data_IF_201360113928
#
_entry.id   IF_201360113928
#
_cell.length_a   1.000
_cell.length_b   1.000
_cell.length_c   1.000
_cell.angle_alpha   90.00
_cell.angle_beta   90.00
_cell.angle_gamma   90.00
#
_symmetry.space_group_name_H-M   'P 1'
#
loop_
_entity.id
_entity.type
_entity.pdbx_description
1 polymer ?
#
# COMPACT_ATOMS: atom_id res chain seq x y z
N UNK A 1 2.72 12.78 -15.13
CA UNK A 1 4.24 13.16 -15.40
C UNK A 1 4.70 11.81 -15.96
N UNK A 2 4.73 11.16 -16.95
CA UNK A 2 5.27 10.04 -17.72
C UNK A 2 6.31 9.65 -16.70
N UNK A 3 6.17 8.33 -15.53
CA UNK A 3 7.56 7.79 -15.43
C UNK A 3 8.21 7.27 -16.28
N UNK A 4 9.42 6.96 -16.65
CA UNK A 4 9.88 6.39 -17.45
C UNK A 4 10.34 4.66 -16.88
N UNK A 5 10.02 3.61 -17.36
CA UNK A 5 9.81 2.30 -17.21
C UNK A 5 11.34 2.07 -16.52
N UNK A 6 11.20 1.34 -15.48
CA UNK A 6 12.35 1.08 -14.40
C UNK A 6 13.51 0.03 -15.55
N UNK A 7 13.21 -0.86 -16.23
CA UNK A 7 14.27 -1.18 -17.36
C UNK A 7 14.82 -0.68 -18.32
N UNK A 8 14.35 0.90 -18.29
CA UNK A 8 14.87 1.37 -19.23
C UNK A 8 15.65 2.80 -18.34
N UNK A 9 15.98 2.64 -17.10
CA UNK A 9 16.51 4.21 -16.62
C UNK A 9 18.18 3.64 -16.65
N UNK A 10 18.66 2.48 -16.26
CA UNK A 10 19.97 1.88 -16.44
C UNK A 10 20.18 2.80 -17.53
N UNK A 11 20.01 2.85 -18.92
CA UNK A 11 20.37 2.67 -19.86
C UNK A 11 20.11 4.68 -20.49
N UNK A 12 19.12 5.01 -19.65
CA UNK A 12 18.34 6.73 -19.96
C UNK A 12 19.26 7.58 -19.16
N UNK A 13 18.62 7.15 -17.32
CA UNK A 13 18.76 8.33 -16.69
C UNK A 13 19.94 8.01 -15.33
N UNK A 14 20.05 6.71 -14.84
CA UNK A 14 21.21 6.17 -14.15
C UNK A 14 22.12 5.81 -14.75
N UNK A 15 23.03 6.56 -15.23
CA UNK A 15 24.48 6.03 -15.87
C UNK A 15 25.25 5.33 -14.92
N UNK A 16 25.34 5.45 -13.41
CA UNK A 16 26.24 4.42 -13.15
C UNK A 16 25.64 3.17 -12.80
N UNK A 17 24.19 3.11 -13.51
CA UNK A 17 23.82 1.55 -13.00
C UNK A 17 23.79 0.67 -14.12
N UNK A 18 24.20 -0.62 -14.49
CA UNK A 18 25.17 -1.48 -15.55
C UNK A 18 23.98 -1.55 -16.09
N UNK A 19 22.63 -2.27 -15.44
CA UNK A 19 21.40 -2.93 -15.78
C UNK A 19 20.81 -2.99 -14.89
N UNK A 20 19.20 -3.50 -15.25
CA UNK A 20 18.18 -3.94 -14.53
C UNK A 20 18.54 -4.95 -13.05
N UNK A 21 19.05 -5.59 -13.11
CA UNK A 21 19.35 -6.60 -12.10
C UNK A 21 19.85 -5.67 -11.03
N UNK A 22 21.03 -4.95 -11.76
CA UNK A 22 21.93 -4.21 -10.86
C UNK A 22 21.34 -2.80 -10.41
N UNK A 23 20.37 -2.39 -10.98
CA UNK A 23 19.09 -1.58 -10.65
C UNK A 23 17.83 -2.18 -9.39
N UNK A 24 17.13 -2.90 -9.67
CA UNK A 24 16.85 -3.96 -8.68
C UNK A 24 17.45 -4.25 -7.02
N UNK A 25 18.59 -5.03 -7.56
CA UNK A 25 19.45 -4.95 -6.34
C UNK A 25 19.85 -3.92 -5.52
N UNK A 26 20.37 -2.51 -6.19
CA UNK A 26 20.02 -1.09 -5.74
C UNK A 26 18.75 -0.75 -5.10
N UNK A 27 17.61 -1.09 -5.44
CA UNK A 27 16.58 -0.79 -5.45
C UNK A 27 15.90 -1.18 -3.58
N UNK A 28 16.32 -2.63 -3.49
CA UNK A 28 15.77 -3.39 -2.27
C UNK A 28 16.67 -2.80 -1.10
N UNK A 29 18.05 -2.10 -1.56
CA UNK A 29 18.89 -1.74 -0.41
C UNK A 29 18.80 0.24 -0.31
N UNK A 30 18.24 0.93 -1.24
CA UNK A 30 18.32 2.31 -1.12
C UNK A 30 17.67 2.75 -0.02
N UNK A 31 17.67 4.17 0.08
CA UNK A 31 17.06 4.73 1.37
C UNK A 31 15.43 5.07 0.77
N UNK A 32 14.39 5.41 0.96
CA UNK A 32 13.25 6.29 0.89
C UNK A 32 13.04 7.19 0.16
N UNK A 33 14.04 7.71 0.46
CA UNK A 33 14.34 9.17 0.04
C UNK A 33 14.51 8.69 -1.87
N UNK A 34 15.30 8.30 -1.86
CA UNK A 34 15.68 7.64 -3.02
C UNK A 34 15.01 7.02 -4.27
N UNK A 35 13.69 7.62 -4.49
CA UNK A 35 12.83 7.44 -5.09
C UNK A 35 13.09 7.22 -6.62
N UNK A 36 14.15 7.72 -7.21
CA UNK A 36 15.02 7.30 -8.64
C UNK A 36 14.94 5.54 -8.94
N UNK A 37 15.75 5.11 -7.64
CA UNK A 37 15.79 3.41 -7.30
C UNK A 37 14.66 2.54 -7.82
N UNK A 38 13.43 3.13 -7.15
CA UNK A 38 12.53 2.47 -6.79
C UNK A 38 11.59 1.86 -7.97
N UNK A 39 11.01 0.50 -7.60
CA UNK A 39 10.15 -0.27 -8.69
C UNK A 39 8.78 0.43 -8.03
N UNK A 40 7.83 0.73 -9.05
CA UNK A 40 6.27 0.91 -8.86
C UNK A 40 5.13 0.11 -9.37
N UNK A 41 5.03 -1.21 -8.72
CA UNK A 41 4.15 -1.68 -9.29
C UNK A 41 2.66 -1.18 -9.69
N UNK A 42 1.84 -0.59 -8.91
CA UNK A 42 0.95 0.03 -8.86
C UNK A 42 1.23 1.49 -8.41
N UNK A 43 0.49 2.61 -9.05
CA UNK A 43 0.64 3.45 -8.12
C UNK A 43 -1.28 3.88 -8.31
N UNK A 44 -2.18 3.26 -8.92
CA UNK A 44 -3.64 3.61 -8.98
C UNK A 44 -4.71 3.32 -7.95
N UNK A 45 -4.93 4.15 -7.30
CA UNK A 45 -5.97 3.73 -6.26
C UNK A 45 -7.11 3.11 -6.48
N UNK A 46 -7.47 3.32 -7.74
CA UNK A 46 -8.60 2.02 -8.73
C UNK A 46 -8.46 1.21 -8.63
N UNK A 47 -7.18 0.29 -8.76
CA UNK A 47 -7.03 -1.20 -8.80
C UNK A 47 -7.73 -2.33 -8.52
N UNK A 48 -7.93 -2.86 -8.72
CA UNK A 48 -8.75 -4.33 -8.49
C UNK A 48 -8.02 -5.65 -8.85
N UNK A 49 -7.79 -6.03 -8.19
CA UNK A 49 -7.00 -7.42 -8.51
C UNK A 49 -8.26 -8.29 -9.51
N UNK A 50 -6.86 -8.69 -10.49
CA UNK A 50 -7.81 -9.60 -11.89
C UNK A 50 -7.68 -11.32 -10.93
N UNK A 51 -9.07 -11.61 -11.58
CA UNK A 51 -9.46 -13.15 -10.61
C UNK A 51 -9.23 -14.06 -11.51
N UNK A 52 -8.75 -15.84 -10.75
CA UNK A 52 -7.84 -16.41 -11.79
C UNK A 52 -8.29 -16.84 -12.63
N UNK A 53 -9.79 -16.80 -13.11
CA UNK A 53 -9.80 -17.25 -14.62
C UNK A 53 -9.73 -16.24 -15.63
N UNK A 54 -9.73 -15.11 -15.50
CA UNK A 54 -9.12 -14.20 -16.23
C UNK A 54 -7.65 -14.36 -16.44
N UNK A 55 -7.08 -13.97 -15.23
CA UNK A 55 -5.68 -14.39 -15.94
C UNK A 55 -5.10 -15.30 -16.36
N UNK A 56 -6.20 -16.42 -16.38
CA UNK A 56 -5.57 -18.13 -17.14
C UNK A 56 -5.73 -17.87 -18.53
N UNK A 57 -6.97 -16.99 -18.96
CA UNK A 57 -7.18 -16.52 -20.50
C UNK A 57 -6.52 -16.84 -21.41
N UNK A 58 -4.65 -16.26 -21.26
CA UNK A 58 -3.88 -15.91 -22.28
C UNK A 58 -2.46 -16.28 -21.53
N UNK A 59 -1.76 -16.31 -22.75
CA UNK A 59 -0.58 -16.82 -21.80
C UNK A 59 0.33 -15.79 -21.37
N UNK A 60 0.32 -15.38 -19.44
CA UNK A 60 1.56 -14.18 -19.71
C UNK A 60 2.94 -14.22 -20.28
N UNK A 61 2.98 -12.93 -20.56
CA UNK A 61 4.60 -12.91 -21.36
C UNK A 61 5.18 -11.86 -19.97
N UNK A 62 6.38 -12.71 -19.91
CA UNK A 62 6.73 -11.63 -18.24
C UNK A 62 7.94 -10.95 -18.59
N UNK A 63 8.21 -10.12 -18.54
CA UNK A 63 9.09 -9.19 -18.52
C UNK A 63 10.21 -9.37 -17.27
N UNK A 64 11.49 -8.60 -17.33
CA UNK A 64 12.97 -8.44 -16.50
C UNK A 64 12.00 -8.33 -14.87
N UNK A 65 10.99 -7.12 -14.88
CA UNK A 65 10.52 -6.74 -13.35
C UNK A 65 9.65 -8.39 -12.91
N UNK A 66 8.81 -8.56 -13.33
CA UNK A 66 8.32 -9.91 -12.92
C UNK A 66 9.35 -10.85 -12.75
N UNK A 67 10.44 -11.27 -13.25
CA UNK A 67 10.89 -12.68 -13.17
C UNK A 67 11.63 -12.25 -12.27
N UNK A 68 12.14 -10.97 -11.89
CA UNK A 68 13.42 -10.43 -10.68
C UNK A 68 12.77 -10.75 -9.56
N UNK A 69 11.24 -10.10 -9.55
CA UNK A 69 10.73 -10.30 -8.05
C UNK A 69 9.87 -11.61 -7.72
N UNK A 70 9.12 -12.35 -8.66
CA UNK A 70 9.34 -13.45 -9.10
C UNK A 70 10.23 -14.29 -8.14
N UNK A 71 11.24 -14.38 -8.57
CA UNK A 71 12.43 -15.06 -8.06
C UNK A 71 12.75 -14.91 -6.53
N UNK A 72 12.84 -13.45 -6.59
CA UNK A 72 12.82 -13.09 -4.78
C UNK A 72 11.92 -13.11 -3.71
N UNK A 73 10.99 -13.72 -4.04
CA UNK A 73 9.69 -14.27 -3.60
C UNK A 73 9.53 -15.38 -3.94
N UNK A 74 10.28 -15.86 -4.22
CA UNK A 74 10.07 -18.22 -4.75
C UNK A 74 8.89 -18.45 -5.39
N UNK A 75 8.42 -18.04 -6.11
CA UNK A 75 7.13 -17.97 -6.46
C UNK A 75 7.33 -18.35 -8.00
N UNK A 76 8.50 -18.31 -9.10
CA UNK A 76 9.02 -19.44 -10.16
C UNK A 76 7.93 -20.51 -10.39
N UNK A 77 8.26 -21.59 -9.65
CA UNK A 77 7.61 -22.74 -9.65
C UNK A 77 6.14 -22.70 -9.00
N UNK A 78 5.69 -21.29 -8.45
CA UNK A 78 4.46 -22.15 -8.42
C UNK A 78 3.10 -20.95 -9.39
N UNK A 79 3.64 -19.58 -9.75
CA UNK A 79 3.63 -19.36 -11.12
C UNK A 79 3.12 -19.65 -12.03
N UNK A 80 4.25 -21.04 -12.52
CA UNK A 80 4.42 -21.61 -13.85
C UNK A 80 2.97 -23.18 -13.54
N UNK A 81 2.88 -23.09 -12.19
CA UNK A 81 1.92 -24.22 -12.01
C UNK A 81 0.53 -23.70 -12.00
N UNK A 82 0.15 -22.19 -11.58
CA UNK A 82 -0.99 -21.55 -11.94
C UNK A 82 -1.20 -21.86 -13.14
N UNK A 83 -0.68 -21.37 -13.74
CA UNK A 83 -0.98 -20.91 -15.18
C UNK A 83 -0.43 -22.17 -16.29
N UNK A 84 0.43 -23.19 -15.99
CA UNK A 84 0.40 -24.34 -16.67
C UNK A 84 1.83 -23.72 -17.70
N UNK A 85 1.52 -23.06 -18.37
CA UNK A 85 3.00 -22.19 -19.30
C UNK A 85 2.85 -20.46 -19.04
N UNK A 86 3.96 -20.15 -19.10
CA UNK A 86 4.73 -18.99 -19.27
C UNK A 86 5.31 -18.75 -20.41
N UNK A 87 5.47 -17.26 -20.91
CA UNK A 87 6.03 -17.15 -21.81
C UNK A 87 7.18 -16.08 -21.16
N UNK A 88 8.29 -16.08 -21.85
CA UNK A 88 9.40 -15.18 -22.13
C UNK A 88 10.45 -15.22 -23.31
N UNK A 89 9.92 -13.88 -23.34
CA UNK A 89 10.65 -13.26 -25.03
C UNK A 89 12.19 -14.04 -24.97
N UNK A 90 12.52 -14.01 -26.53
CA UNK A 90 13.83 -14.91 -26.35
C UNK A 90 15.11 -13.72 -26.34
N UNK A 91 14.56 -12.28 -26.74
CA UNK A 91 15.88 -11.68 -26.01
C UNK A 91 15.94 -11.26 -24.48
N UNK A 92 14.89 -11.96 -24.02
CA UNK A 92 14.85 -11.50 -22.24
C UNK A 92 15.96 -12.76 -22.03
N UNK A 93 15.78 -14.40 -22.90
CA UNK A 93 16.12 -15.06 -22.08
C UNK A 93 17.77 -15.19 -22.86
N UNK A 94 18.48 -14.38 -23.58
CA UNK A 94 19.02 -14.21 -24.19
C UNK A 94 20.25 -13.19 -23.35
N UNK A 95 19.38 -12.35 -22.74
CA UNK A 95 20.03 -11.10 -22.11
C UNK A 95 20.57 -11.76 -20.38
N UNK A 96 19.40 -12.68 -20.21
CA UNK A 96 19.62 -13.36 -19.03
C UNK A 96 20.94 -14.03 -19.10
N UNK A 97 21.49 -14.99 -20.37
CA UNK A 97 22.33 -15.53 -20.63
C UNK A 97 23.34 -14.70 -20.39
N UNK A 98 23.77 -13.47 -21.16
CA UNK A 98 24.87 -12.79 -21.52
C UNK A 98 25.16 -12.10 -19.77
N UNK A 99 23.84 -12.22 -19.03
CA UNK A 99 24.49 -11.18 -17.56
C UNK A 99 25.04 -12.07 -16.77
N UNK A 100 24.85 -13.49 -16.71
CA UNK A 100 25.46 -14.79 -16.16
C UNK A 100 27.29 -14.83 -16.71
N UNK A 101 27.32 -14.02 -17.94
CA UNK A 101 28.83 -14.26 -17.95
C UNK A 101 29.92 -13.25 -16.90
N UNK A 102 30.84 -14.06 -16.61
CA UNK A 102 31.64 -13.83 -15.46
C UNK A 102 33.01 -12.90 -15.75
N UNK A 103 32.65 -12.24 -17.35
CA UNK A 103 33.66 -11.23 -17.46
C UNK A 103 32.74 -10.08 -17.84
N UNK A 104 31.91 -9.81 -18.77
CA UNK A 104 31.01 -8.96 -19.16
C UNK A 104 29.53 -8.82 -18.84
N UNK A 105 29.35 -9.69 -18.08
CA UNK A 105 27.97 -9.84 -17.64
C UNK A 105 27.82 -8.53 -16.61
N UNK A 106 26.41 -8.94 -15.91
CA UNK A 106 25.77 -8.04 -14.79
C UNK A 106 27.06 -8.01 -13.44
N UNK A 107 26.93 -7.04 -12.96
CA UNK A 107 27.41 -6.95 -11.33
C UNK A 107 26.70 -7.42 -9.90
N UNK A 108 25.86 -7.85 -10.69
CA UNK A 108 25.09 -8.80 -9.81
C UNK A 108 24.82 -10.60 -10.44
N UNK A 109 25.61 -10.79 -10.83
CA UNK A 109 26.09 -12.01 -11.65
C UNK A 109 25.39 -13.37 -10.58
N UNK A 110 25.68 -13.40 -9.81
CA UNK A 110 25.04 -14.46 -8.76
C UNK A 110 23.30 -14.64 -9.16
N UNK A 111 22.61 -13.05 -8.92
CA UNK A 111 21.62 -13.24 -9.04
C UNK A 111 20.65 -13.46 -10.37
N UNK A 112 21.58 -13.84 -11.35
CA UNK A 112 21.72 -14.29 -12.63
C UNK A 112 21.27 -15.36 -12.65
N UNK A 113 21.99 -15.87 -11.95
CA UNK A 113 22.66 -17.62 -11.58
C UNK A 113 21.38 -17.88 -11.13
N UNK A 114 21.08 -17.29 -10.21
CA UNK A 114 19.62 -17.72 -9.30
C UNK A 114 18.61 -18.14 -10.12
N UNK A 115 18.41 -17.08 -10.58
CA UNK A 115 16.75 -16.79 -11.62
C UNK A 115 16.95 -17.81 -12.86
N UNK A 116 18.38 -18.26 -13.25
CA UNK A 116 18.49 -19.37 -14.23
C UNK A 116 18.24 -20.94 -14.10
N UNK A 117 18.86 -20.53 -12.33
CA UNK A 117 18.35 -21.83 -12.01
C UNK A 117 17.20 -22.18 -11.27
N UNK A 118 16.40 -21.23 -11.18
CA UNK A 118 15.03 -21.53 -10.98
C UNK A 118 13.90 -21.69 -11.75
N UNK A 119 14.21 -21.04 -13.36
CA UNK A 119 14.18 -21.50 -14.58
C UNK A 119 13.90 -22.86 -14.71
N UNK A 120 15.35 -23.19 -14.85
CA UNK A 120 15.99 -24.82 -15.43
C UNK A 120 14.97 -25.88 -15.38
N UNK A 121 14.53 -26.20 -14.19
CA UNK A 121 13.20 -27.40 -14.40
C UNK A 121 12.13 -27.37 -14.36
N UNK A 122 11.99 -26.18 -15.63
CA UNK A 122 10.57 -25.28 -16.07
C UNK A 122 10.77 -25.15 -17.48
N UNK A 123 11.90 -25.18 -18.15
CA UNK A 123 12.05 -24.83 -19.74
C UNK A 123 10.99 -25.79 -20.77
N UNK A 124 10.39 -26.69 -20.06
CA UNK A 124 9.25 -27.41 -21.30
C UNK A 124 7.85 -26.42 -21.25
N UNK A 125 7.61 -25.87 -20.03
CA UNK A 125 6.75 -25.08 -19.67
C UNK A 125 6.94 -23.30 -19.99
N UNK A 126 8.10 -23.19 -20.91
CA UNK A 126 8.65 -21.41 -21.16
C UNK A 126 8.44 -21.44 -22.29
N UNK A 127 7.63 -20.70 -23.20
CA UNK A 127 7.86 -20.47 -23.97
C UNK A 127 8.78 -19.21 -24.49
N UNK A 128 9.58 -19.53 -26.00
CA UNK A 128 10.31 -18.39 -26.33
C UNK A 128 10.15 -17.85 -27.36
N UNK A 129 9.00 -17.11 -27.80
CA UNK A 129 8.15 -16.22 -28.74
C UNK A 129 9.12 -15.33 -29.20
N UNK A 130 9.31 -15.03 -30.28
CA UNK A 130 10.23 -14.34 -31.06
C UNK A 130 9.22 -13.76 -32.00
N UNK A 131 9.07 -11.92 -32.29
CA UNK A 131 8.27 -11.07 -33.74
C UNK A 131 8.96 -12.05 -34.65
N UNK A 132 7.24 -12.31 -35.26
CA UNK A 132 7.44 -12.78 -36.47
C UNK A 132 8.36 -11.94 -37.82
N UNK A 133 9.14 -12.61 -38.66
CA UNK A 133 9.99 -11.50 -39.80
C UNK A 133 9.59 -10.84 -40.88
N UNK A 134 8.12 -10.79 -40.21
CA UNK A 134 7.49 -9.38 -41.35
C UNK A 134 7.78 -8.00 -41.24
N UNK A 135 8.92 -7.82 -42.30
CA UNK A 135 9.26 -5.86 -41.41
C UNK A 135 8.47 -5.19 -41.02
N UNK A 136 8.74 -5.06 -39.80
CA UNK A 136 7.63 -4.05 -38.67
C UNK A 136 8.02 -2.66 -39.68
N UNK A 137 6.89 -2.01 -40.02
CA UNK A 137 7.13 -0.39 -40.14
C UNK A 137 7.04 0.20 -38.40
N UNK A 138 8.56 0.84 -38.68
CA UNK A 138 8.76 1.81 -37.49
C UNK A 138 8.05 1.63 -36.44
N UNK A 139 8.08 1.46 -35.17
CA UNK A 139 6.82 1.70 -34.36
C UNK A 139 7.14 3.14 -33.82
N UNK A 140 6.55 4.11 -33.83
CA UNK A 140 6.76 5.99 -33.73
C UNK A 140 7.33 6.18 -32.18
N UNK A 141 7.21 4.83 -31.16
CA UNK A 141 7.95 5.43 -30.02
C UNK A 141 9.30 4.68 -29.82
N UNK A 142 9.87 4.95 -29.64
CA UNK A 142 11.60 4.79 -29.37
C UNK A 142 11.59 3.64 -28.40
N UNK A 143 11.18 2.69 -28.22
CA UNK A 143 11.27 1.34 -27.28
C UNK A 143 13.09 1.14 -26.77
N UNK A 144 13.11 1.36 -25.39
CA UNK A 144 14.49 1.26 -25.48
C UNK A 144 15.18 -0.02 -24.87
N UNK A 145 15.98 -1.11 -25.32
CA UNK A 145 16.69 -2.13 -25.33
C UNK A 145 16.18 -3.38 -26.07
N UNK A 146 16.77 -4.27 -26.55
CA UNK A 146 16.17 -5.38 -27.27
C UNK A 146 15.10 -6.33 -26.81
N UNK A 147 15.01 -6.61 -25.10
CA UNK A 147 13.90 -7.67 -24.46
C UNK A 147 12.37 -6.88 -24.70
N UNK A 148 12.41 -5.64 -24.45
CA UNK A 148 11.30 -4.71 -24.31
C UNK A 148 11.05 -4.68 -25.56
N UNK A 149 11.82 -3.75 -26.63
CA UNK A 149 11.41 -3.96 -28.20
C UNK A 149 10.80 -5.04 -28.54
N UNK A 150 10.87 -6.25 -27.98
CA UNK A 150 10.80 -7.81 -28.20
C UNK A 150 9.59 -7.90 -27.79
N UNK A 151 9.35 -7.20 -26.26
CA UNK A 151 8.05 -7.45 -25.39
C UNK A 151 7.08 -7.07 -26.33
N UNK A 152 7.22 -5.74 -26.62
CA UNK A 152 6.08 -4.31 -27.24
C UNK A 152 5.41 -4.80 -28.86
N UNK A 153 6.50 -5.78 -29.10
CA UNK A 153 6.46 -6.26 -30.89
C UNK A 153 5.32 -7.69 -30.66
N UNK A 154 5.65 -8.29 -29.69
CA UNK A 154 5.01 -9.59 -29.35
C UNK A 154 3.13 -9.16 -29.10
N UNK A 155 3.34 -8.32 -28.26
CA UNK A 155 2.01 -8.14 -27.74
C UNK A 155 1.41 -7.67 -28.61
N UNK A 156 1.97 -6.05 -29.78
CA UNK A 156 0.78 -5.77 -30.80
C UNK A 156 0.60 -6.71 -32.06
N UNK A 157 1.52 -8.13 -32.00
CA UNK A 157 0.93 -8.68 -33.21
C UNK A 157 0.35 -10.24 -32.66
N UNK A 158 0.10 -10.46 -31.23
CA UNK A 158 -0.43 -11.26 -30.73
C UNK A 158 -0.94 -11.20 -29.26
N UNK A 159 -1.96 -10.35 -29.52
CA UNK A 159 -2.52 -9.88 -28.41
C UNK A 159 -3.42 -10.32 -27.91
N UNK A 160 -4.11 -11.69 -28.38
CA UNK A 160 -5.06 -12.81 -28.41
C UNK A 160 -4.22 -13.91 -27.44
N UNK A 161 -2.87 -13.75 -27.70
CA UNK A 161 -2.56 -14.88 -27.00
C UNK A 161 -1.48 -14.81 -25.72
N UNK A 162 -0.76 -13.62 -25.75
CA UNK A 162 -0.32 -13.08 -24.75
C UNK A 162 -0.42 -12.06 -24.15
N UNK A 163 -0.29 -12.17 -22.82
CA UNK A 163 -0.94 -10.85 -22.23
C UNK A 163 0.42 -10.38 -21.48
N UNK A 164 0.90 -9.13 -21.21
CA UNK A 164 1.91 -8.45 -20.55
C UNK A 164 1.72 -8.94 -18.73
N UNK A 165 2.50 -10.02 -18.42
CA UNK A 165 3.12 -10.21 -17.11
C UNK A 165 3.98 -9.19 -16.67
N UNK A 166 3.86 -7.59 -16.14
CA UNK A 166 5.42 -6.76 -15.58
C UNK A 166 4.89 -6.04 -14.36
N UNK A 167 5.60 -6.25 -13.30
CA UNK A 167 5.49 -5.36 -12.12
C UNK A 167 6.24 -3.80 -12.22
N UNK A 168 5.92 -4.00 -13.44
CA UNK A 168 6.55 -1.99 -13.85
C UNK A 168 5.01 -1.23 -14.32
N UNK A 169 4.56 -0.71 -13.42
CA UNK A 169 3.36 0.07 -13.83
C UNK A 169 3.65 0.78 -15.17
N UNK A 170 4.53 1.37 -15.09
CA UNK A 170 5.51 2.36 -16.48
C UNK A 170 5.08 1.85 -17.41
N UNK A 171 5.86 0.18 -17.49
CA UNK A 171 5.83 -0.64 -18.81
C UNK A 171 4.39 -0.64 -19.32
N UNK A 172 3.53 -1.34 -18.06
CA UNK A 172 2.15 -1.71 -18.87
C UNK A 172 1.49 -0.27 -19.33
N UNK A 173 1.68 0.84 -18.87
CA UNK A 173 0.96 2.06 -19.39
C UNK A 173 2.00 2.28 -20.90
N UNK A 174 3.07 2.11 -21.07
CA UNK A 174 3.45 1.89 -22.16
C UNK A 174 2.97 1.32 -23.21
N UNK A 175 3.35 0.11 -23.04
CA UNK A 175 2.62 -1.10 -23.97
C UNK A 175 1.06 -1.12 -24.22
N UNK A 176 0.16 -0.54 -23.67
CA UNK A 176 -1.01 0.17 -23.73
C UNK A 176 -1.02 1.50 -24.99
N UNK A 177 -0.16 2.23 -25.33
CA UNK A 177 -0.37 3.04 -25.80
C UNK A 177 -1.36 4.11 -26.66
N UNK A 178 -1.71 4.11 -24.58
CA UNK A 178 -3.20 5.20 -24.81
C UNK A 178 -4.57 4.76 -24.92
N UNK A 179 -4.89 3.21 -25.34
CA UNK A 179 -5.70 1.95 -24.64
C UNK A 179 -5.83 1.78 -23.55
N UNK A 180 -6.84 1.05 -22.96
CA UNK A 180 -6.76 0.65 -21.62
C UNK A 180 -5.81 -0.52 -21.80
N UNK A 181 -5.03 -0.64 -20.20
CA UNK A 181 -4.04 -1.33 -19.77
C UNK A 181 -3.95 -2.50 -20.00
N UNK A 182 -3.96 -3.70 -20.82
CA UNK A 182 -3.97 -4.92 -20.69
C UNK A 182 -3.19 -5.62 -20.68
N UNK A 183 -2.63 -5.39 -18.84
CA UNK A 183 -1.48 -6.00 -18.36
C UNK A 183 -1.45 -6.51 -17.12
N UNK A 184 -0.89 -7.09 -16.46
CA UNK A 184 -1.08 -7.78 -14.80
C UNK A 184 0.13 -7.33 -13.95
N UNK A 185 0.46 -7.00 -12.50
CA UNK A 185 1.97 -7.57 -12.16
C UNK A 185 1.51 -8.73 -10.72
N UNK A 186 2.61 -8.73 -10.32
CA UNK A 186 2.56 -9.89 -8.80
C UNK A 186 1.76 -9.72 -7.72
N UNK A 187 1.03 -8.56 -8.08
CA UNK A 187 -0.33 -8.62 -6.84
C UNK A 187 -1.32 -9.08 -6.82
N UNK A 188 -1.92 -9.16 -8.64
CA UNK A 188 -2.96 -10.24 -9.28
C UNK A 188 -2.87 -11.49 -8.97
N UNK A 189 -1.48 -11.41 -9.56
CA UNK A 189 -1.11 -13.41 -9.23
C UNK A 189 -0.85 -13.56 -7.74
N UNK A 190 -0.53 -13.23 -6.72
CA UNK A 190 -0.84 -13.24 -5.43
C UNK A 190 -2.26 -13.57 -5.01
N UNK A 191 -3.24 -12.93 -5.76
CA UNK A 191 -4.45 -12.62 -5.45
C UNK A 191 -5.25 -14.19 -5.77
N UNK A 192 -5.32 -13.74 -7.15
CA UNK A 192 -5.87 -15.48 -7.55
C UNK A 192 -5.07 -16.43 -7.18
N UNK A 193 -3.95 -16.48 -6.79
CA UNK A 193 -3.34 -17.83 -6.64
C UNK A 193 -4.13 -18.15 -5.07
N UNK A 194 -3.88 -17.21 -4.29
CA UNK A 194 -5.20 -17.00 -2.85
C UNK A 194 -6.45 -17.77 -3.34
N UNK A 195 -7.29 -17.05 -4.67
CA UNK A 195 -8.42 -17.68 -4.80
C UNK A 195 -8.62 -18.94 -4.87
N UNK A 196 -7.30 -19.82 -5.41
CA UNK A 196 -7.84 -21.30 -5.84
C UNK A 196 -7.20 -22.08 -4.48
N UNK A 197 -6.31 -21.34 -4.04
CA UNK A 197 -6.13 -22.07 -2.41
C UNK A 197 -4.65 -22.70 -2.68
N UNK A 198 -4.18 -21.99 -3.47
CA UNK A 198 -2.44 -22.60 -3.92
C UNK A 198 -1.35 -21.67 -2.86
N UNK A 199 -2.09 -20.27 -2.74
CA UNK A 199 -1.26 -19.54 -1.30
C UNK A 199 -2.46 -19.87 -0.56
N UNK A 200 -1.91 -19.35 0.95
CA UNK A 200 -2.62 -19.18 2.13
C UNK A 200 -3.09 -17.32 2.30
N UNK A 201 -3.80 -17.20 2.98
CA UNK A 201 -3.79 -15.40 2.93
C UNK A 201 -3.00 -14.85 3.92
N UNK A 202 -2.41 -15.39 4.76
CA UNK A 202 -1.35 -15.61 5.49
C UNK A 202 0.89 -15.31 4.91
N UNK A 203 0.54 -16.02 3.72
CA UNK A 203 1.66 -16.06 2.73
C UNK A 203 1.34 -15.24 1.84
N UNK A 204 0.38 -14.49 1.53
CA UNK A 204 -0.04 -13.60 0.14
C UNK A 204 0.44 -12.23 1.21
N UNK A 205 0.19 -12.05 2.30
CA UNK A 205 0.14 -10.87 3.18
C UNK A 205 2.12 -11.10 3.55
N UNK A 206 2.57 -12.32 3.41
CA UNK A 206 3.73 -11.82 3.86
C UNK A 206 4.99 -11.33 2.35
N UNK A 207 4.40 -11.74 1.51
CA UNK A 207 4.53 -11.82 -0.14
C UNK A 207 4.98 -9.99 -0.16
N UNK A 208 3.47 -9.43 0.27
CA UNK A 208 3.53 -8.56 0.37
C UNK A 208 3.70 -7.26 1.10
N UNK A 209 4.39 -7.38 2.39
CA UNK A 209 5.53 -7.25 3.63
C UNK A 209 6.18 -7.44 2.84
N UNK A 210 6.65 -8.39 2.30
CA UNK A 210 8.35 -8.35 1.55
C UNK A 210 8.26 -7.31 0.60
N UNK A 211 7.69 -7.25 -0.28
CA UNK A 211 7.24 -5.82 -1.69
C UNK A 211 7.74 -4.45 -0.72
N UNK A 212 6.92 -4.35 0.00
CA UNK A 212 6.97 -2.92 0.91
C UNK A 212 8.46 -3.19 1.49
N UNK A 213 9.21 -4.00 1.83
CA UNK A 213 10.74 -3.82 2.77
C UNK A 213 11.22 -3.39 1.31
N UNK A 214 11.17 -3.85 0.21
CA UNK A 214 12.00 -3.29 -0.86
C UNK A 214 11.37 -2.42 -1.54
N UNK A 215 10.89 -1.70 -0.52
CA UNK A 215 10.16 -0.34 -0.98
C UNK A 215 9.38 -0.30 -2.95
N UNK A 216 9.25 -1.10 -2.93
CA UNK A 216 8.26 -1.78 -4.11
C UNK A 216 7.09 -0.68 -3.86
N UNK A 217 7.11 0.42 -4.97
CA UNK A 217 5.39 1.19 -4.88
C UNK A 217 4.22 -0.16 -5.07
N UNK A 218 3.67 -0.40 -3.87
CA UNK A 218 2.57 -1.57 -4.29
C UNK A 218 1.13 -1.19 -3.18
N UNK A 219 0.11 -1.64 -3.64
CA UNK A 219 -1.24 -1.50 -2.98
C UNK A 219 -1.62 -2.54 -1.73
N UNK A 220 -1.46 -1.85 -0.59
CA UNK A 220 -1.97 -3.35 0.23
C UNK A 220 -3.45 -2.81 1.17
N UNK A 221 -4.21 -3.37 0.73
CA UNK A 221 -5.73 -3.62 1.03
C UNK A 221 -5.49 -4.31 2.69
N UNK A 222 -6.74 -3.36 3.51
CA UNK A 222 -7.10 -3.75 4.73
C UNK A 222 -6.77 -5.27 5.24
N UNK A 223 -7.59 -6.44 4.28
CA UNK A 223 -7.43 -7.48 4.70
C UNK A 223 -5.76 -7.94 5.13
N UNK A 224 -4.74 -7.70 4.50
CA UNK A 224 -3.27 -8.13 4.19
C UNK A 224 -2.63 -7.77 5.68
N UNK A 225 -2.88 -6.35 5.95
CA UNK A 225 -2.71 -5.77 7.77
C UNK A 225 -2.89 -6.28 8.69
N UNK A 226 -4.53 -7.04 8.42
CA UNK A 226 -5.21 -7.51 9.46
C UNK A 226 -4.38 -9.24 9.87
N UNK A 227 -4.44 -10.03 8.19
CA UNK A 227 -3.64 -10.97 8.78
C UNK A 227 -2.09 -11.34 9.20
N UNK A 228 -1.79 -10.01 9.22
CA UNK A 228 -0.03 -9.69 9.90
C UNK A 228 -0.02 -9.23 11.29
N UNK A 229 -1.50 -9.14 12.06
CA UNK A 229 -1.37 -9.05 13.12
C UNK A 229 -1.12 -9.87 14.21
N UNK A 230 -0.33 -9.69 14.77
CA UNK A 230 -0.01 -11.41 15.66
C UNK A 230 -0.83 -11.57 16.81
N UNK A 231 -1.17 -12.86 16.96
CA UNK A 231 -2.29 -13.50 18.14
C UNK A 231 -2.25 -12.81 19.60
N UNK A 232 -1.31 -12.37 19.80
CA UNK A 232 -1.01 -11.93 20.92
C UNK A 232 -1.40 -10.43 21.20
N UNK A 233 -1.58 -9.58 20.12
CA UNK A 233 -1.96 -8.51 20.15
C UNK A 233 -3.84 -8.77 20.54
N UNK A 234 -4.42 -9.52 20.22
CA UNK A 234 -6.13 -9.45 20.70
C UNK A 234 -6.16 -9.86 22.19
N UNK A 235 -5.12 -10.11 22.97
CA UNK A 235 -4.78 -10.45 24.01
C UNK A 235 -3.94 -9.34 24.94
N UNK A 236 -3.66 -8.37 24.48
CA UNK A 236 -2.95 -7.10 24.91
C UNK A 236 -3.90 -6.39 26.16
N UNK A 237 -3.40 -6.63 27.63
CA UNK A 237 -4.16 -5.43 28.59
C UNK A 237 -3.61 -4.19 27.86
N UNK A 238 -2.76 -3.65 27.59
CA UNK A 238 -2.16 -2.35 27.63
C UNK A 238 -1.92 -1.62 26.19
N UNK A 239 -2.28 -0.31 26.04
CA UNK A 239 -2.07 -0.64 24.48
C UNK A 239 -0.46 -0.36 24.33
N UNK A 240 0.61 -0.14 25.46
CA UNK A 240 1.98 -0.23 25.01
C UNK A 240 2.10 -1.76 25.34
N UNK A 241 1.46 -2.34 25.60
CA UNK A 241 2.04 -3.78 25.67
C UNK A 241 1.84 -4.40 24.00
N UNK A 242 0.37 -3.61 23.69
CA UNK A 242 -0.11 -4.26 22.01
C UNK A 242 1.26 -3.40 21.01
N UNK A 243 1.75 -2.02 21.28
CA UNK A 243 2.65 -2.02 20.67
C UNK A 243 4.13 -2.97 20.48
N UNK A 244 4.63 -2.91 21.68
CA UNK A 244 5.61 -3.89 21.82
C UNK A 244 5.31 -5.13 21.21
N UNK A 245 4.10 -5.97 20.94
CA UNK A 245 3.70 -6.86 20.39
C UNK A 245 4.15 -6.61 19.01
N UNK A 246 3.45 -5.45 18.76
CA UNK A 246 3.09 -5.57 17.00
C UNK A 246 4.73 -5.01 16.48
N UNK A 247 5.45 -4.36 17.05
CA UNK A 247 6.86 -3.86 16.93
C UNK A 247 7.64 -5.49 16.48
N UNK A 248 7.56 -6.24 17.26
CA UNK A 248 8.23 -7.57 16.94
C UNK A 248 7.51 -8.54 16.05
N UNK A 249 6.69 -7.80 15.21
CA UNK A 249 6.15 -8.44 13.72
C UNK A 249 7.08 -7.81 12.51
N UNK A 250 8.18 -8.27 11.86
CA UNK A 250 8.66 -7.18 11.31
C UNK A 250 7.92 -7.28 9.85
N UNK A 251 7.06 -8.09 9.69
CA UNK A 251 6.25 -7.99 7.97
C UNK A 251 5.02 -7.09 8.07
N UNK A 252 4.69 -6.87 9.52
CA UNK A 252 3.56 -5.99 10.18
C UNK A 252 3.99 -4.21 9.73
N UNK A 253 5.48 -4.12 10.49
CA UNK A 253 5.96 -2.98 10.36
C UNK A 253 6.63 -2.51 9.29
N UNK A 254 7.24 -3.13 8.34
CA UNK A 254 7.42 -3.13 7.04
C UNK A 254 6.25 -2.65 5.78
N UNK A 255 5.19 -3.03 6.57
CA UNK A 255 3.70 -2.68 5.45
C UNK A 255 3.18 -1.39 6.04
N UNK A 256 3.27 -1.28 7.40
CA UNK A 256 2.84 0.07 8.20
C UNK A 256 3.84 1.06 7.87
N UNK A 257 5.06 0.74 7.51
CA UNK A 257 6.19 1.51 7.20
C UNK A 257 5.67 2.42 5.96
N UNK A 258 5.74 1.41 4.87
CA UNK A 258 5.10 2.04 3.50
C UNK A 258 3.97 2.86 3.10
N UNK A 259 2.97 2.36 4.42
CA UNK A 259 1.77 3.00 4.00
C UNK A 259 1.41 4.69 4.51
N UNK A 260 2.46 4.56 5.97
CA UNK A 260 2.32 5.95 6.64
C UNK A 260 3.59 6.61 6.40
N UNK A 261 4.47 6.56 5.26
CA UNK A 261 5.32 7.27 5.31
C UNK A 261 5.32 8.56 5.50
N UNK A 262 6.28 9.63 6.35
CA UNK A 262 6.37 10.64 6.66
C UNK A 262 6.11 11.76 5.69
N UNK A 263 6.91 11.10 4.38
CA UNK A 263 7.25 11.87 3.31
C UNK A 263 5.51 12.22 2.33
N UNK A 264 4.74 11.47 2.74
CA UNK A 264 3.66 11.45 2.28
C UNK A 264 2.96 12.65 3.04
N UNK A 265 1.87 13.39 1.99
CA UNK A 265 1.47 14.51 2.54
C UNK A 265 0.34 14.06 3.69
N UNK A 266 0.39 15.10 4.94
CA UNK A 266 -0.56 14.58 5.72
C UNK A 266 -1.77 14.14 5.73
N UNK A 267 -2.58 15.22 4.74
CA UNK A 267 -4.07 14.43 4.29
C UNK A 267 -4.61 13.42 4.21
N UNK A 268 -3.18 13.40 3.40
CA UNK A 268 -3.35 11.88 2.39
C UNK A 268 -3.55 10.49 2.84
N UNK A 269 -2.10 10.59 4.26
CA UNK A 269 -1.76 9.63 5.17
C UNK A 269 -3.39 9.72 6.31
N UNK A 270 -3.53 10.89 6.35
CA UNK A 270 -5.10 10.63 7.81
C UNK A 270 -6.30 9.64 6.87
N UNK A 271 -6.53 10.35 5.69
CA UNK A 271 -7.71 9.45 5.24
C UNK A 271 -7.48 8.05 5.02
N UNK A 272 -6.03 7.50 4.74
CA UNK A 272 -6.01 6.05 4.99
C UNK A 272 -5.83 5.60 6.22
N UNK A 273 -5.58 6.19 7.32
CA UNK A 273 -5.21 5.60 8.89
C UNK A 273 -6.64 5.65 9.46
N UNK A 274 -7.75 6.67 8.99
CA UNK A 274 -8.82 6.89 9.05
C UNK A 274 -9.99 5.65 8.40
N UNK A 275 -9.77 5.32 7.27
CA UNK A 275 -10.47 4.37 6.26
C UNK A 275 -10.30 2.77 7.04
N UNK A 276 -8.96 2.89 7.11
CA UNK A 276 -8.12 1.75 8.19
C UNK A 276 -8.96 1.54 9.69
N UNK A 277 -9.32 2.68 9.99
CA UNK A 277 -9.65 2.57 11.22
C UNK A 277 -11.29 2.12 11.45
N UNK A 278 -11.89 3.50 10.71
CA UNK A 278 -13.71 2.78 10.40
C UNK A 278 -13.64 1.53 10.31
N UNK A 279 -13.20 0.82 8.83
CA UNK A 279 -13.93 -0.48 8.96
C UNK A 279 -13.10 -1.64 9.65
N UNK A 280 -12.42 -1.20 10.54
CA UNK A 280 -11.71 -2.34 12.07
C UNK A 280 -12.57 -2.21 13.09
N UNK A 281 -12.90 -0.86 12.76
CA UNK A 281 -14.11 -0.37 14.06
C UNK A 281 -15.59 -1.10 13.93
N UNK A 282 -16.25 -1.11 12.37
CA UNK A 282 -16.90 -1.95 12.04
C UNK A 282 -17.42 -3.53 12.31
N UNK A 283 -15.33 -3.86 11.65
CA UNK A 283 -15.79 -5.49 11.71
C UNK A 283 -15.40 -6.32 13.18
N UNK A 284 -15.38 -5.40 14.24
CA UNK A 284 -15.11 -6.22 15.76
C UNK A 284 -14.04 -6.98 15.87
N UNK A 285 -12.82 -7.09 14.86
CA UNK A 285 -12.20 -8.25 15.11
C UNK A 285 -10.80 -8.12 16.00
N UNK A 286 -10.62 -6.80 16.42
CA UNK A 286 -9.14 -6.69 17.08
C UNK A 286 -9.85 -5.63 18.12
N UNK A 287 -9.23 -6.14 19.33
CA UNK A 287 -9.85 -5.41 20.51
C UNK A 287 -9.70 -3.92 20.42
N UNK A 288 -9.98 -2.86 21.57
CA UNK A 288 -9.97 -1.56 20.80
C UNK A 288 -8.30 -1.54 22.22
N UNK A 289 -7.26 -2.12 22.65
CA UNK A 289 -6.45 -1.60 22.82
C UNK A 289 -5.52 -1.93 21.80
N UNK A 290 -5.67 -2.77 21.01
CA UNK A 290 -5.02 -3.38 19.43
C UNK A 290 -5.08 -2.14 18.36
N UNK A 291 -6.45 -1.96 18.74
CA UNK A 291 -6.57 -0.81 17.32
C UNK A 291 -5.84 0.33 17.82
N UNK A 292 -6.05 0.46 19.03
CA UNK A 292 -5.38 2.08 19.52
C UNK A 292 -3.52 1.96 18.84
N UNK A 293 -3.24 0.66 19.80
CA UNK A 293 -1.80 0.36 19.29
C UNK A 293 -1.63 0.92 17.44
N UNK A 294 -2.41 0.29 16.76
CA UNK A 294 -2.12 0.34 15.33
C UNK A 294 -2.21 1.50 15.18
N UNK A 295 -3.41 2.27 15.40
CA UNK A 295 -3.69 4.00 15.14
C UNK A 295 -1.94 4.34 16.17
N UNK A 296 -1.82 3.48 16.98
CA UNK A 296 -0.60 4.71 17.62
C UNK A 296 0.73 5.12 16.63
N UNK A 297 0.78 3.78 15.79
CA UNK A 297 2.39 3.43 14.73
C UNK A 297 1.99 4.67 13.88
N UNK A 298 0.71 5.19 13.47
CA UNK A 298 0.41 5.80 12.48
C UNK A 298 0.59 7.21 13.51
N UNK A 299 0.04 7.49 14.63
CA UNK A 299 0.21 9.15 15.23
C UNK A 299 1.20 9.13 15.12
N UNK A 300 2.74 8.47 15.60
CA UNK A 300 3.80 8.93 15.64
C UNK A 300 4.26 9.38 14.50
N UNK A 301 4.51 8.49 13.51
CA UNK A 301 4.63 9.45 11.89
C UNK A 301 3.88 10.54 11.52
N UNK A 302 2.57 10.78 11.67
CA UNK A 302 2.06 11.63 11.63
C UNK A 302 2.59 13.47 12.47
N UNK A 303 3.00 12.85 13.88
CA UNK A 303 3.69 13.94 14.48
C UNK A 303 5.06 14.58 14.07
N UNK A 304 5.69 13.62 13.05
CA UNK A 304 7.19 14.32 12.32
C UNK A 304 6.50 14.94 11.40
N UNK A 305 5.44 14.98 10.75
CA UNK A 305 5.16 15.79 9.62
C UNK A 305 5.30 17.87 9.52
N UNK A 306 6.28 17.70 8.75
CA UNK A 306 6.12 19.70 8.98
C UNK A 306 4.34 20.07 8.75
N UNK A 307 3.27 19.64 7.73
CA UNK A 307 2.26 19.86 7.39
C UNK A 307 1.25 19.36 8.25
N UNK A 308 1.34 18.60 9.28
CA UNK A 308 0.37 18.29 10.43
C UNK A 308 -0.01 19.66 11.59
N UNK A 309 -1.06 19.47 12.03
CA UNK A 309 -1.59 20.04 13.14
C UNK A 309 -0.40 19.99 14.14
N UNK A 310 -0.14 21.87 14.92
CA UNK A 310 0.88 21.61 15.70
C UNK A 310 0.60 21.37 17.06
N UNK A 311 -0.58 20.92 17.11
CA UNK A 311 -1.29 20.04 18.48
C UNK A 311 -0.85 18.61 17.98
N UNK A 312 -0.10 17.66 18.60
CA UNK A 312 -0.63 16.60 18.75
C UNK A 312 -1.97 15.79 19.23
N UNK A 313 -2.51 16.24 20.02
CA UNK A 313 -3.75 15.81 20.36
C UNK A 313 -4.65 16.41 19.40
N UNK A 314 -5.02 17.25 18.55
CA UNK A 314 -5.26 17.41 17.23
C UNK A 314 -5.65 16.81 16.51
N UNK A 315 -4.51 16.05 16.04
CA UNK A 315 -3.86 14.79 15.19
C UNK A 315 -4.50 13.66 15.39
N UNK A 316 -4.62 13.21 16.54
CA UNK A 316 -5.47 12.43 16.87
C UNK A 316 -7.57 12.85 17.24
N UNK A 317 -7.50 13.91 17.29
CA UNK A 317 -9.11 13.96 16.95
C UNK A 317 -9.78 14.36 15.49
N UNK A 318 -8.77 14.94 14.92
CA UNK A 318 -8.78 14.74 13.07
C UNK A 318 -8.71 13.29 12.42
N UNK A 319 -8.48 12.31 13.14
CA UNK A 319 -8.23 10.48 13.00
C UNK A 319 -9.76 10.68 13.29
N UNK A 320 -9.98 10.66 14.35
CA UNK A 320 -11.78 10.10 14.74
C UNK A 320 -12.85 10.34 14.20
N UNK A 321 -12.78 11.76 13.68
CA UNK A 321 -13.35 12.77 13.08
C UNK A 321 -13.76 12.33 11.24
N UNK A 322 -12.19 12.26 11.33
CA UNK A 322 -12.16 11.38 9.76
C UNK A 322 -12.68 10.37 9.07
N UNK A 323 -12.28 9.30 10.26
CA UNK A 323 -12.75 8.14 10.16
C UNK A 323 -14.49 7.72 10.72
N UNK A 324 -15.19 8.81 11.57
CA UNK A 324 -16.73 8.68 11.25
C UNK A 324 -17.41 9.53 10.31
N UNK A 325 -16.02 10.47 9.17
CA UNK A 325 -16.90 10.76 8.00
C UNK A 325 -17.11 9.95 7.10
N UNK A 326 -16.50 8.90 6.88
CA UNK A 326 -16.66 7.40 6.27
C UNK A 326 -17.84 7.13 6.18
N UNK A 327 -18.85 6.74 6.78
CA UNK A 327 -19.95 6.63 6.94
C UNK A 327 -21.07 6.85 8.04
N UNK A 328 -22.80 6.08 8.08
CA UNK A 328 -23.00 6.57 9.77
C UNK A 328 -22.37 5.35 10.28
N UNK A 329 -22.62 5.97 11.79
CA UNK A 329 -21.77 5.14 12.96
C UNK A 329 -23.05 4.42 13.38
N UNK A 330 -23.29 3.28 13.49
CA UNK A 330 -24.02 2.73 14.58
C UNK A 330 -23.47 3.04 16.48
N UNK A 331 -24.70 3.07 16.99
CA UNK A 331 -24.48 2.94 18.41
C UNK A 331 -22.86 2.39 19.03
N UNK A 332 -23.02 1.09 18.88
CA UNK A 332 -22.13 -0.25 18.85
C UNK A 332 -20.50 0.91 18.20
N UNK A 333 -20.61 1.02 17.08
CA UNK A 333 -19.48 1.52 16.53
C UNK A 333 -18.77 2.49 17.24
N UNK A 334 -19.70 3.91 17.21
CA UNK A 334 -19.52 4.88 17.56
C UNK A 334 -18.71 4.93 19.55
N UNK A 335 -19.48 4.22 20.15
CA UNK A 335 -18.74 3.59 21.84
C UNK A 335 -17.68 3.02 21.73
N UNK A 336 -17.18 2.24 20.61
CA UNK A 336 -15.94 1.29 20.45
C UNK A 336 -15.00 2.55 19.49
N UNK A 337 -15.58 3.48 18.92
CA UNK A 337 -14.37 4.52 18.61
C UNK A 337 -13.94 5.64 19.67
N UNK A 338 -14.83 6.03 20.18
CA UNK A 338 -14.88 6.37 21.75
C UNK A 338 -13.99 5.96 22.60
N UNK A 339 -13.85 4.55 23.17
CA UNK A 339 -12.85 3.78 23.35
C UNK A 339 -11.27 3.88 22.85
N UNK A 340 -11.09 3.47 21.41
CA UNK A 340 -9.98 3.99 21.00
C UNK A 340 -9.63 5.01 21.14
N UNK A 341 -10.56 6.19 20.87
CA UNK A 341 -10.03 7.42 21.33
C UNK A 341 -9.22 7.96 22.25
N UNK A 342 -10.34 7.23 23.45
CA UNK A 342 -9.48 7.50 24.94
C UNK A 342 -8.16 6.71 24.93
N UNK A 343 -8.06 5.51 24.76
CA UNK A 343 -7.03 5.13 24.73
C UNK A 343 -5.60 5.29 24.36
N UNK A 344 -5.54 5.97 22.84
CA UNK A 344 -4.93 7.27 21.95
C UNK A 344 -4.36 8.29 23.05
N UNK A 345 -5.36 8.79 23.68
CA UNK A 345 -5.40 10.30 24.37
C UNK A 345 -4.70 9.70 25.82
N UNK A 346 -4.60 8.59 26.09
CA UNK A 346 -4.18 8.69 27.64
C UNK A 346 -2.48 7.28 27.24
N UNK A 347 -2.86 7.05 25.74
CA UNK A 347 -1.27 6.73 25.17
C UNK A 347 -0.43 7.90 24.97
N UNK A 348 -0.66 9.04 24.49
CA UNK A 348 -0.44 10.30 24.08
C UNK A 348 0.56 10.79 25.64
N UNK A 349 -0.38 10.90 26.50
CA UNK A 349 -0.14 11.79 27.46
C UNK A 349 0.58 10.88 28.63
N UNK A 350 0.39 9.73 28.63
CA UNK A 350 1.23 8.37 29.52
C UNK A 350 1.18 8.63 30.79
N UNK A 351 1.89 8.51 31.44
CA UNK A 351 2.11 9.33 33.16
C UNK A 351 1.73 10.69 33.54
N UNK A 352 1.88 11.33 32.55
CA UNK A 352 0.94 12.72 32.84
C UNK A 352 -0.42 12.68 32.44
N UNK A 353 -1.10 11.48 32.12
CA UNK A 353 -2.34 11.72 32.45
C UNK A 353 -3.28 12.12 33.80
N UNK A 354 -4.17 12.59 33.45
CA UNK A 354 -5.38 12.97 34.48
C UNK A 354 -6.54 13.21 33.97
N UNK A 355 -7.18 13.91 35.12
CA UNK A 355 -8.82 14.00 34.50
C UNK A 355 -9.05 15.52 34.16
N UNK A 356 -8.09 16.18 34.09
CA UNK A 356 -8.29 17.42 33.56
C UNK A 356 -7.89 17.56 32.16
N UNK A 357 -6.48 16.74 31.51
CA UNK A 357 -6.45 16.46 30.43
C UNK A 357 -7.64 15.43 29.45
N UNK A 358 -7.88 14.74 30.05
CA UNK A 358 -9.23 13.80 30.13
C UNK A 358 -10.28 15.00 29.07
N UNK A 359 -10.74 15.31 29.99
CA UNK A 359 -11.66 16.83 29.87
C UNK A 359 -11.27 17.77 28.42
N UNK A 360 -10.03 17.83 28.70
CA UNK A 360 -9.94 18.99 27.31
C UNK A 360 -9.70 18.25 26.02
N UNK A 361 -9.09 17.07 25.83
CA UNK A 361 -9.55 16.02 24.94
C UNK A 361 -10.89 15.68 24.33
N UNK A 362 -11.92 15.67 25.26
CA UNK A 362 -13.39 15.26 25.40
C UNK A 362 -13.88 16.66 24.55
N UNK A 363 -13.44 17.76 25.30
CA UNK A 363 -13.81 19.03 24.68
C UNK A 363 -12.99 19.42 23.19
N UNK A 364 -11.96 18.98 23.18
CA UNK A 364 -11.20 19.63 21.74
C UNK A 364 -11.79 18.29 20.57
N UNK A 365 -12.65 17.72 20.74
CA UNK A 365 -13.37 16.76 19.83
C UNK A 365 -14.79 16.94 19.55
N UNK A 366 -15.30 17.71 20.69
CA UNK A 366 -16.88 18.38 20.49
C UNK A 366 -16.53 20.00 19.69
N UNK A 367 -15.74 20.69 19.95
CA UNK A 367 -15.30 21.57 19.42
C UNK A 367 -15.04 21.70 17.90
N UNK A 368 -14.10 20.60 17.54
CA UNK A 368 -13.85 20.13 16.31
C UNK A 368 -14.89 19.98 15.29
N UNK A 369 -16.22 18.83 15.89
CA UNK A 369 -17.40 18.55 15.42
C UNK A 369 -18.15 19.87 15.15
N UNK A 370 -17.90 21.07 15.64
CA UNK A 370 -18.47 22.05 15.39
C UNK A 370 -18.15 23.11 14.44
N UNK A 371 -16.71 22.89 14.86
CA UNK A 371 -16.01 23.45 13.26
C UNK A 371 -15.90 22.69 11.95
N UNK A 372 -16.08 21.50 12.19
CA UNK A 372 -16.65 20.98 10.88
C UNK A 372 -18.16 21.32 10.21
N UNK A 373 -18.55 21.45 10.94
CA UNK A 373 -20.68 21.68 10.84
C UNK A 373 -20.43 23.32 9.68
N UNK A 374 -18.79 23.40 10.13
CA UNK A 374 -19.08 25.30 9.55
C UNK A 374 -18.47 25.36 8.22
N UNK A 375 -17.75 24.25 8.06
CA UNK A 375 -16.71 24.05 6.25
C UNK A 375 -17.80 23.01 5.79
N UNK A 376 -18.50 21.81 6.09
CA UNK A 376 -19.44 20.86 5.48
C UNK A 376 -20.73 20.94 6.22
N UNK A 377 -22.10 21.67 5.99
CA UNK A 377 -22.76 21.54 6.82
C UNK A 377 -23.69 20.52 6.86
N UNK A 378 -23.88 19.98 7.89
CA UNK A 378 -24.58 18.26 8.03
C UNK A 378 -24.06 17.79 8.62
N UNK A 379 -22.25 17.55 8.12
CA UNK A 379 -21.79 16.31 8.35
C UNK A 379 -21.25 16.53 10.16
N UNK A 380 -20.75 17.79 10.51
CA UNK A 380 -20.25 17.75 11.69
C UNK A 380 -21.53 17.27 13.16
N UNK A 381 -22.67 17.95 12.60
CA UNK A 381 -23.90 17.66 13.53
C UNK A 381 -24.04 16.35 13.51
N UNK A 382 -23.99 15.60 12.51
CA UNK A 382 -24.50 14.22 12.35
C UNK A 382 -23.63 13.17 12.81
N UNK A 383 -22.01 13.19 12.89
CA UNK A 383 -20.93 12.88 14.00
C UNK A 383 -21.06 13.14 15.25
N UNK A 384 -21.40 14.77 15.65
CA UNK A 384 -21.88 14.75 16.92
C UNK A 384 -22.81 14.32 17.34
N UNK A 385 -23.92 14.04 16.88
CA UNK A 385 -24.90 13.15 17.28
C UNK A 385 -25.12 11.70 17.56
N UNK A 386 -24.11 11.07 16.41
CA UNK A 386 -24.10 9.42 16.49
C UNK A 386 -22.77 9.52 17.74
N UNK A 387 -21.56 10.32 18.25
CA UNK A 387 -21.00 10.26 19.07
C UNK A 387 -21.70 10.77 20.52
N UNK A 388 -22.27 11.46 20.79
CA UNK A 388 -22.83 12.12 21.82
C UNK A 388 -23.97 11.15 22.07
N UNK A 389 -24.82 10.51 21.11
CA UNK A 389 -25.83 9.09 21.65
C UNK A 389 -25.16 8.15 22.29
N UNK A 390 -24.00 7.76 22.10
CA UNK A 390 -23.38 6.65 22.34
C UNK A 390 -22.52 6.96 23.38
N UNK A 391 -22.53 7.52 23.94
CA UNK A 391 -22.23 8.05 25.32
C UNK A 391 -23.33 7.58 26.40
N UNK A 392 -22.45 7.36 27.98
CA UNK A 392 -24.24 7.40 28.68
C UNK A 392 -24.30 8.84 29.07
N UNK A 393 -25.91 8.74 29.30
CA UNK A 393 -26.73 9.91 29.55
C UNK A 393 -26.29 10.40 31.18
N UNK A 394 -26.53 11.72 31.01
CA UNK A 394 -26.23 12.63 32.52
C UNK A 394 -24.53 12.30 33.18
N UNK A 395 -23.92 11.53 32.03
CA UNK A 395 -22.56 11.55 32.75
C UNK A 395 -21.63 12.87 32.20
N UNK A 396 -20.42 13.42 32.81
CA UNK A 396 -19.64 14.64 32.63
C UNK A 396 -18.88 14.35 31.42
N UNK A 397 -18.92 13.55 31.05
CA UNK A 397 -18.02 13.13 29.78
C UNK A 397 -19.15 13.72 28.96
N UNK A 398 -20.50 13.15 28.47
CA UNK A 398 -21.47 13.70 27.92
C UNK A 398 -21.31 15.26 27.23
N UNK A 399 -21.45 15.49 29.42
CA UNK A 399 -21.81 16.85 29.62
C UNK A 399 -20.52 18.00 28.67
N UNK A 400 -19.56 17.66 28.85
CA UNK A 400 -18.38 18.22 28.46
C UNK A 400 -17.93 18.30 26.50
N UNK A 401 -18.41 17.18 26.07
CA UNK A 401 -18.77 16.83 24.92
C UNK A 401 -19.69 17.73 23.95
N UNK A 402 -21.21 17.40 24.89
CA UNK A 402 -22.09 18.69 24.12
C UNK A 402 -22.11 19.95 24.63
N UNK A 403 -21.15 20.36 25.46
CA UNK A 403 -21.21 22.00 25.83
C UNK A 403 -20.35 22.58 25.06
N UNK A 404 -19.03 21.83 24.57
CA UNK A 404 -18.17 22.35 23.89
C UNK A 404 -18.15 22.61 22.01
N UNK A 405 -18.71 21.70 21.76
CA UNK A 405 -19.79 21.67 20.15
C UNK A 405 -20.55 22.69 20.55
N UNK A 406 -21.30 23.33 21.13
CA UNK A 406 -22.52 24.00 21.46
C UNK A 406 -21.88 25.17 21.42
N UNK A 407 -20.68 26.06 22.25
CA UNK A 407 -19.88 26.70 23.09
C UNK A 407 -19.20 27.37 21.61
N UNK A 408 -18.69 26.67 20.71
CA UNK A 408 -18.16 26.71 19.32
C UNK A 408 -19.29 27.01 18.65
N UNK A 409 -19.87 26.15 18.22
CA UNK A 409 -20.91 26.83 16.69
C UNK A 409 -21.43 27.83 17.34
N UNK A 410 -21.29 28.21 18.52
CA UNK A 410 -22.52 29.81 18.89
C UNK A 410 -21.34 30.83 18.88
N UNK A 411 -19.73 30.51 18.65
CA UNK A 411 -18.90 31.01 18.77
C UNK A 411 -18.48 31.12 16.79
N UNK A 412 -19.03 30.33 16.15
CA UNK A 412 -18.82 30.33 14.90
C UNK A 412 -19.39 30.96 14.34
N UNK A 413 -20.92 31.29 14.87
CA UNK A 413 -22.04 32.29 14.38
C UNK A 413 -22.04 33.47 14.87
N UNK A 414 -21.57 34.19 15.66
CA UNK A 414 -21.27 35.14 16.21
C UNK A 414 -20.31 35.93 14.83
N UNK A 415 -21.16 37.30 14.60
CA UNK A 415 -20.47 37.89 13.66
C UNK A 415 -19.18 38.41 13.94
N UNK A 416 -17.71 38.47 13.44
CA UNK A 416 -16.24 38.83 13.71
C UNK A 416 -17.06 40.66 13.75
N UNK A 417 -17.26 41.20 14.65
CA UNK A 417 -17.10 42.54 14.57
C UNK A 417 -16.02 43.19 14.43
N UNK A 418 -15.11 43.50 13.23
CA UNK A 418 -13.81 43.98 13.21
C UNK A 418 -13.33 45.63 14.50
N UNK A 419 -12.28 44.83 15.26
CA UNK A 419 -11.51 45.93 15.47
C UNK A 419 -10.99 47.24 14.18
#
# INVERSE_FOLDING_TARGET
MNTVPFSWRPRLVLSYVCDIVHLWEIAKASSRDDRQYHLAMVNDTGWQPTGADDLRKRVPLLDWTALLVLNDLGLIDAVITFFGQIAVAKATMEELAEFTNPVFGSPKRSKCLELQNALKPHLASILQPSPPEVASEASPARVIGRSNSEIVEILGKEPERYRLYSDDESLRIFCAAGSEVDGFCTLDVLTAMTEVGQLSPIEKAGKIAQLCEWRVGVIVQLSEIVRLLPPAAYTARTVRQAVEILDAEPRLISVISALWDYRVPFEKSLGHAASALHALVEQAQLPETGLAALMRHWHVKAAMKNDAPDQALETIVLLIITAALMGHLPKACAKRLWAVYRLLVESHHGDQMDERLEKVSIRLLGSKCAQLESVAAGEGLRIFTELNESLTEGTIDQSEFANAYTTARIAAQSPKFGR
#
